data_IF_641392297442
#
_entry.id   IF_641392297442
#
_cell.length_a   1.000
_cell.length_b   1.000
_cell.length_c   1.000
_cell.angle_alpha   90.00
_cell.angle_beta   90.00
_cell.angle_gamma   90.00
#
_symmetry.space_group_name_H-M   'P 1'
#
loop_
_entity.id
_entity.type
_entity.pdbx_description
1 polymer ?
#
# COMPACT_ATOMS: atom_id res chain seq x y z
N UNK A 1 -23.66 -51.30 -69.95
CA UNK A 1 -24.42 -50.64 -69.15
C UNK A 1 -23.50 -50.53 -67.81
N UNK A 2 -21.93 -50.75 -68.05
CA UNK A 2 -21.19 -50.33 -67.05
C UNK A 2 -20.25 -49.39 -67.02
N UNK A 3 -20.44 -48.47 -68.03
CA UNK A 3 -19.72 -46.84 -68.10
C UNK A 3 -20.70 -45.78 -67.41
N UNK A 4 -22.15 -46.23 -66.83
CA UNK A 4 -23.19 -45.72 -66.34
C UNK A 4 -22.60 -45.79 -64.43
N UNK A 5 -22.39 -46.84 -64.47
CA UNK A 5 -21.67 -47.19 -62.67
C UNK A 5 -20.40 -46.11 -62.47
N UNK A 6 -19.32 -46.23 -63.09
CA UNK A 6 -18.30 -45.47 -63.08
C UNK A 6 -18.28 -44.15 -62.92
N UNK A 7 -19.13 -43.27 -64.13
CA UNK A 7 -19.81 -41.98 -63.78
C UNK A 7 -20.02 -41.40 -62.41
N UNK A 8 -20.92 -42.31 -62.04
CA UNK A 8 -21.51 -42.17 -60.83
C UNK A 8 -20.85 -42.64 -59.37
N UNK A 9 -19.85 -43.24 -59.49
CA UNK A 9 -18.95 -43.83 -58.34
C UNK A 9 -17.87 -41.98 -58.52
N UNK A 10 -17.65 -41.39 -59.91
CA UNK A 10 -16.88 -40.39 -60.22
C UNK A 10 -17.26 -39.04 -59.83
N UNK A 11 -18.36 -39.44 -59.78
CA UNK A 11 -19.17 -37.67 -59.12
C UNK A 11 -19.16 -38.01 -57.70
N UNK A 12 -19.74 -38.95 -57.41
CA UNK A 12 -19.63 -39.24 -56.03
C UNK A 12 -18.39 -38.86 -55.12
N UNK A 13 -17.12 -39.38 -55.67
CA UNK A 13 -15.47 -39.21 -54.81
C UNK A 13 -15.46 -37.24 -55.24
N UNK A 14 -15.83 -37.21 -56.36
CA UNK A 14 -15.31 -35.31 -56.53
C UNK A 14 -16.83 -34.64 -55.25
N UNK A 15 -18.06 -35.33 -55.04
CA UNK A 15 -18.67 -34.30 -54.15
C UNK A 15 -17.59 -34.71 -52.43
N UNK A 16 -17.32 -35.94 -52.37
CA UNK A 16 -17.17 -36.11 -51.17
C UNK A 16 -15.27 -34.94 -50.77
N UNK A 17 -14.81 -35.31 -51.85
CA UNK A 17 -13.51 -34.10 -52.12
C UNK A 17 -14.14 -33.02 -52.06
N UNK A 18 -14.98 -32.33 -52.14
CA UNK A 18 -15.48 -31.23 -52.18
C UNK A 18 -15.46 -31.02 -50.38
N UNK A 19 -16.29 -31.49 -50.09
CA UNK A 19 -16.79 -31.45 -48.67
C UNK A 19 -15.82 -32.09 -47.70
N UNK A 20 -14.45 -32.72 -48.40
CA UNK A 20 -13.27 -32.45 -47.18
C UNK A 20 -12.37 -31.42 -47.31
N UNK A 21 -12.59 -30.86 -48.10
CA UNK A 21 -12.06 -29.75 -49.18
C UNK A 21 -12.10 -27.98 -47.72
N UNK A 22 -13.57 -28.33 -47.79
CA UNK A 22 -14.18 -27.38 -47.23
C UNK A 22 -14.65 -27.23 -45.31
N UNK A 23 -14.09 -29.12 -44.90
CA UNK A 23 -14.01 -29.18 -43.65
C UNK A 23 -12.63 -29.05 -43.28
N UNK A 24 -11.79 -29.08 -44.27
CA UNK A 24 -10.20 -29.11 -43.96
C UNK A 24 -9.89 -26.96 -43.73
N UNK A 25 -10.82 -26.60 -44.78
CA UNK A 25 -10.92 -25.35 -44.60
C UNK A 25 -10.90 -24.74 -43.65
N UNK A 26 -12.74 -24.84 -43.07
CA UNK A 26 -12.69 -24.69 -41.85
C UNK A 26 -12.36 -25.31 -40.82
N UNK A 27 -11.41 -26.50 -40.67
CA UNK A 27 -10.53 -27.05 -39.47
C UNK A 27 -9.42 -25.50 -39.11
N UNK A 28 -8.68 -25.27 -40.18
CA UNK A 28 -7.61 -24.60 -40.43
C UNK A 28 -8.34 -23.50 -39.88
N UNK A 29 -9.06 -22.47 -40.35
CA UNK A 29 -9.65 -21.64 -39.79
C UNK A 29 -10.04 -21.32 -37.80
N UNK A 30 -10.41 -22.83 -37.74
CA UNK A 30 -10.65 -22.55 -36.45
C UNK A 30 -9.74 -22.81 -35.14
N UNK A 31 -8.88 -23.48 -35.92
CA UNK A 31 -7.47 -23.42 -35.47
C UNK A 31 -6.54 -22.25 -35.51
N UNK A 32 -6.58 -21.23 -36.33
CA UNK A 32 -5.94 -20.22 -36.21
C UNK A 32 -6.54 -19.13 -34.92
N UNK A 33 -8.33 -19.54 -35.22
CA UNK A 33 -8.95 -18.49 -34.24
C UNK A 33 -8.61 -19.42 -32.63
N UNK A 34 -8.36 -20.57 -32.13
CA UNK A 34 -8.02 -20.87 -31.50
C UNK A 34 -6.61 -20.75 -30.83
N UNK A 35 -5.53 -20.38 -31.82
CA UNK A 35 -4.30 -19.74 -31.54
C UNK A 35 -4.02 -18.68 -30.92
N UNK A 36 -5.03 -17.83 -31.53
CA UNK A 36 -5.11 -16.54 -31.14
C UNK A 36 -5.95 -16.11 -30.00
N UNK A 37 -6.82 -16.90 -29.70
CA UNK A 37 -7.65 -16.78 -28.19
C UNK A 37 -6.74 -17.05 -27.65
N UNK A 38 -5.81 -18.12 -27.52
CA UNK A 38 -4.80 -18.99 -26.52
C UNK A 38 -3.66 -17.72 -26.07
N UNK A 39 -3.60 -16.79 -27.32
CA UNK A 39 -2.11 -15.93 -27.08
C UNK A 39 -3.29 -14.92 -26.03
N UNK A 40 -4.26 -14.21 -26.74
CA UNK A 40 -5.35 -13.10 -26.10
C UNK A 40 -5.11 -13.76 -24.38
N UNK A 41 -5.61 -14.99 -23.88
CA UNK A 41 -5.07 -15.50 -22.80
C UNK A 41 -4.06 -15.92 -21.77
N UNK A 42 -3.22 -15.72 -22.33
CA UNK A 42 -2.44 -15.93 -21.84
C UNK A 42 -1.72 -14.19 -21.48
N UNK A 43 -1.44 -13.67 -22.21
CA UNK A 43 -1.77 -11.97 -21.84
C UNK A 43 -2.51 -12.00 -20.75
N UNK A 44 -3.97 -12.13 -20.93
CA UNK A 44 -4.64 -11.25 -19.67
C UNK A 44 -3.94 -12.36 -18.25
N UNK A 45 -3.62 -13.33 -18.35
CA UNK A 45 -3.50 -13.84 -17.22
C UNK A 45 -2.20 -13.41 -16.85
N UNK A 46 -1.11 -13.53 -17.57
CA UNK A 46 -0.03 -12.68 -17.20
C UNK A 46 -0.51 -11.18 -16.58
N UNK A 47 -1.15 -10.26 -17.48
CA UNK A 47 -1.75 -9.24 -16.63
C UNK A 47 -2.23 -9.04 -14.97
N UNK A 48 -2.82 -10.21 -15.54
CA UNK A 48 -3.48 -10.68 -13.87
C UNK A 48 -2.89 -11.12 -13.02
N UNK A 49 -1.85 -11.60 -13.08
CA UNK A 49 -0.61 -12.22 -12.11
C UNK A 49 -0.24 -10.98 -11.74
N UNK A 50 0.15 -9.69 -12.83
CA UNK A 50 0.86 -9.11 -12.30
C UNK A 50 0.26 -7.66 -11.30
N UNK A 51 -0.91 -7.21 -12.03
CA UNK A 51 -2.08 -6.91 -10.77
C UNK A 51 -2.47 -7.32 -9.85
N UNK A 52 -2.28 -8.78 -9.35
CA UNK A 52 -2.70 -9.50 -7.78
C UNK A 52 -1.87 -8.69 -6.77
N UNK A 53 -2.52 -8.89 -6.06
CA UNK A 53 -1.79 -8.08 -4.43
C UNK A 53 -0.54 -8.70 -4.58
N UNK A 54 0.21 -10.11 -4.75
CA UNK A 54 1.62 -10.66 -4.70
C UNK A 54 2.46 -10.46 -6.01
N UNK A 55 1.65 -9.65 -6.54
CA UNK A 55 2.29 -9.38 -8.49
C UNK A 55 2.97 -8.31 -7.98
N UNK A 56 3.23 -7.27 -9.06
CA UNK A 56 4.65 -6.06 -8.57
C UNK A 56 4.15 -5.52 -7.24
N UNK A 57 2.99 -5.16 -7.04
CA UNK A 57 3.26 -4.27 -5.55
C UNK A 57 4.46 -4.76 -4.70
N UNK A 58 4.06 -6.44 -4.23
CA UNK A 58 5.12 -6.64 -3.60
C UNK A 58 6.26 -7.00 -3.96
N UNK A 59 7.04 -7.24 -5.25
CA UNK A 59 8.10 -7.05 -5.58
C UNK A 59 8.35 -5.54 -5.07
N UNK A 60 8.05 -4.77 -5.03
CA UNK A 60 8.27 -3.05 -5.48
C UNK A 60 8.46 -3.17 -3.61
N UNK A 61 7.66 -3.59 -3.22
CA UNK A 61 7.41 -3.81 -1.46
C UNK A 61 8.71 -4.20 -0.47
N UNK A 62 9.25 -5.62 -1.56
CA UNK A 62 10.25 -6.20 -0.91
C UNK A 62 11.95 -5.63 -0.96
N UNK A 63 11.74 -4.95 -2.08
CA UNK A 63 13.00 -3.86 -2.38
C UNK A 63 13.30 -2.74 -1.25
N UNK A 64 11.87 -2.26 -0.74
CA UNK A 64 11.76 -1.00 0.30
C UNK A 64 11.73 -1.99 1.79
N UNK A 65 11.33 -2.85 2.04
CA UNK A 65 11.11 -3.38 3.55
C UNK A 65 12.54 -3.37 4.47
N UNK A 66 13.90 -3.55 4.12
CA UNK A 66 14.75 -3.65 4.83
C UNK A 66 14.87 -2.08 5.09
N UNK A 67 14.70 -1.04 4.41
CA UNK A 67 15.11 0.38 4.85
C UNK A 67 13.57 0.69 5.45
N UNK A 68 12.36 0.51 5.26
CA UNK A 68 11.31 0.37 5.86
C UNK A 68 11.40 -0.16 7.87
N UNK A 69 12.02 -1.16 7.70
CA UNK A 69 12.27 -1.86 9.04
C UNK A 69 13.21 -0.92 10.01
N UNK A 70 14.27 -0.63 8.67
CA UNK A 70 15.93 -0.29 10.15
C UNK A 70 14.78 1.65 10.13
N UNK A 71 14.71 2.11 9.28
CA UNK A 71 13.95 3.41 9.68
C UNK A 71 12.38 3.59 10.72
N UNK A 72 11.73 2.09 11.29
CA UNK A 72 10.83 2.06 12.35
C UNK A 72 11.73 2.14 13.26
N UNK A 73 12.74 0.56 13.69
CA UNK A 73 13.29 0.64 14.43
C UNK A 73 13.98 2.14 14.89
N UNK A 74 14.72 3.06 13.90
CA UNK A 74 15.48 4.29 14.31
C UNK A 74 14.86 5.03 14.87
N UNK A 75 13.38 5.18 14.70
CA UNK A 75 12.46 6.35 15.11
C UNK A 75 12.04 5.89 16.40
N UNK A 76 11.67 4.39 16.34
CA UNK A 76 11.20 3.60 17.83
C UNK A 76 12.46 4.09 18.81
N UNK A 77 13.44 3.89 18.90
CA UNK A 77 15.02 4.11 19.39
C UNK A 77 14.86 5.45 19.94
N UNK A 78 14.58 6.30 19.06
CA UNK A 78 14.68 7.67 19.20
C UNK A 78 13.23 8.31 20.15
N UNK A 79 12.47 7.32 20.45
CA UNK A 79 11.32 7.82 21.34
C UNK A 79 11.83 6.99 22.79
N UNK A 80 12.64 6.28 22.69
CA UNK A 80 13.48 5.44 23.92
C UNK A 80 12.27 4.30 23.97
N UNK A 81 11.79 3.83 22.94
CA UNK A 81 11.19 2.40 22.69
C UNK A 81 11.78 1.71 22.40
N UNK A 82 12.63 0.74 22.90
CA UNK A 82 13.81 -0.38 22.63
C UNK A 82 13.04 -1.77 22.06
N UNK A 83 12.10 -1.56 20.86
CA UNK A 83 11.73 -3.15 20.59
C UNK A 83 12.40 -3.23 18.77
N UNK A 84 12.10 -4.67 18.66
CA UNK A 84 12.56 -4.89 17.31
C UNK A 84 11.42 -5.20 16.55
N UNK A 85 10.38 -3.88 15.92
CA UNK A 85 9.54 -4.00 14.56
C UNK A 85 10.05 -4.38 13.73
N UNK A 86 9.29 -5.69 12.74
CA UNK A 86 10.22 -5.81 11.57
C UNK A 86 8.37 -6.27 10.91
N UNK A 87 8.01 -5.54 9.46
CA UNK A 87 7.25 -5.69 8.63
C UNK A 87 7.80 -6.93 7.75
N UNK A 88 6.95 -8.15 6.97
CA UNK A 88 6.96 -8.97 6.09
C UNK A 88 6.48 -8.11 4.76
N UNK A 89 6.38 -9.00 3.69
CA UNK A 89 5.99 -8.66 2.46
C UNK A 89 4.96 -8.61 2.23
N UNK A 90 3.79 -9.45 2.85
CA UNK A 90 2.38 -8.94 3.46
C UNK A 90 2.16 -7.82 4.02
N UNK A 91 2.87 -7.26 4.20
CA UNK A 91 2.56 -6.26 5.55
C UNK A 91 2.12 -6.77 6.84
N UNK A 92 2.67 -7.97 6.99
CA UNK A 92 2.00 -8.65 8.84
C UNK A 92 3.39 -8.05 9.18
N UNK A 93 2.90 -7.19 10.45
CA UNK A 93 4.06 -7.29 11.67
C UNK A 93 4.54 -7.93 12.79
N UNK A 94 5.64 -8.07 12.81
CA UNK A 94 6.30 -9.07 14.01
C UNK A 94 6.83 -8.12 14.78
N UNK A 95 6.47 -7.80 15.95
CA UNK A 95 7.57 -7.66 17.23
C UNK A 95 8.05 -8.11 18.18
N UNK A 96 9.07 -8.21 18.67
CA UNK A 96 10.17 -8.64 19.09
C UNK A 96 10.72 -7.88 20.46
N UNK A 97 10.43 -7.91 21.73
CA UNK A 97 10.72 -7.27 22.83
C UNK A 97 11.91 -8.00 23.58
N UNK A 98 12.83 -7.69 24.59
CA UNK A 98 13.97 -8.43 25.07
C UNK A 98 13.53 -8.62 25.81
N UNK A 99 12.09 -8.79 26.20
CA UNK A 99 11.77 -9.92 27.70
C UNK A 99 10.82 -10.45 27.15
N UNK A 100 9.95 -10.27 26.05
CA UNK A 100 9.05 -11.12 25.35
C UNK A 100 9.22 -11.45 24.43
N UNK A 101 9.42 -12.61 23.23
CA UNK A 101 9.79 -13.54 22.28
C UNK A 101 8.42 -13.60 21.25
N UNK A 102 6.80 -13.79 22.03
CA UNK A 102 6.19 -13.36 21.24
C UNK A 102 5.06 -11.98 21.44
N UNK A 103 5.67 -10.75 21.08
CA UNK A 103 4.22 -9.57 20.94
C UNK A 103 3.75 -8.97 20.06
N UNK A 104 2.10 -9.29 20.09
CA UNK A 104 1.84 -8.65 18.85
C UNK A 104 1.57 -7.21 19.18
N UNK A 105 0.80 -6.40 18.58
CA UNK A 105 0.63 -5.31 18.64
C UNK A 105 -0.67 -4.83 19.01
N UNK A 106 -1.61 -5.73 19.22
CA UNK A 106 -2.71 -5.72 20.50
C UNK A 106 -2.36 -5.90 21.99
N UNK A 107 -1.33 -6.21 22.44
CA UNK A 107 -0.89 -6.20 23.59
C UNK A 107 -0.32 -5.37 24.07
N UNK A 108 0.11 -3.72 23.28
CA UNK A 108 0.55 -2.71 23.79
C UNK A 108 -0.34 -1.53 24.43
N UNK A 109 -0.07 -0.66 25.18
CA UNK A 109 -0.86 0.27 25.75
C UNK A 109 -1.19 1.45 24.19
N UNK A 110 -1.88 2.22 24.45
CA UNK A 110 -2.13 3.01 23.46
C UNK A 110 -0.87 3.71 23.23
N UNK A 111 -0.49 4.15 24.46
CA UNK A 111 0.92 5.17 24.13
C UNK A 111 2.06 4.52 23.53
N UNK A 112 1.92 3.38 23.52
CA UNK A 112 3.00 2.67 22.69
C UNK A 112 2.66 2.10 21.36
N UNK A 113 1.44 2.28 21.01
CA UNK A 113 1.20 1.98 19.68
C UNK A 113 0.69 3.01 18.59
N UNK A 114 0.93 4.70 19.81
CA UNK A 114 0.69 5.81 19.12
C UNK A 114 2.79 5.88 18.72
N UNK A 115 3.35 5.21 19.64
CA UNK A 115 5.17 5.56 18.95
C UNK A 115 5.28 4.60 18.17
N UNK A 116 4.74 3.33 17.57
CA UNK A 116 4.52 2.81 16.76
C UNK A 116 4.10 3.29 15.05
N UNK A 117 2.97 3.94 15.64
CA UNK A 117 2.55 4.70 14.45
C UNK A 117 2.78 5.90 14.09
N UNK A 118 3.26 7.03 14.80
CA UNK A 118 4.20 7.42 14.83
C UNK A 118 5.47 7.44 13.61
N UNK A 119 6.07 6.30 14.52
CA UNK A 119 7.50 5.84 13.46
C UNK A 119 7.11 4.78 11.98
N UNK A 120 5.89 4.71 11.47
CA UNK A 120 5.41 4.46 10.56
C UNK A 120 5.37 5.61 9.66
N UNK A 121 4.66 6.35 10.25
CA UNK A 121 4.60 8.13 9.29
C UNK A 121 5.51 8.28 9.09
N UNK A 122 6.36 8.50 9.84
CA UNK A 122 7.87 8.60 9.38
C UNK A 122 8.86 8.25 8.63
N UNK A 123 8.68 7.25 8.72
CA UNK A 123 9.53 6.20 7.60
C UNK A 123 8.48 5.96 6.37
N UNK A 124 7.22 6.09 6.27
CA UNK A 124 6.72 6.48 5.04
C UNK A 124 6.97 7.56 4.43
N UNK A 125 7.10 8.69 4.99
CA UNK A 125 7.56 10.05 4.61
C UNK A 125 8.60 9.80 3.78
N UNK A 126 10.12 9.23 4.79
CA UNK A 126 10.96 8.73 3.97
C UNK A 126 10.89 8.40 3.07
N UNK A 127 10.24 7.40 2.89
CA UNK A 127 10.30 6.06 1.40
C UNK A 127 10.12 7.02 0.48
N UNK A 128 8.76 8.12 0.99
CA UNK A 128 8.26 8.93 -0.54
C UNK A 128 9.33 9.87 -0.38
N UNK A 129 9.89 10.62 -0.12
CA UNK A 129 11.31 11.27 -0.11
C UNK A 129 12.22 10.58 -0.96
N UNK A 130 12.62 9.58 -0.94
CA UNK A 130 13.40 8.50 -1.31
C UNK A 130 12.86 8.22 -2.70
N UNK A 131 11.67 8.26 -2.80
CA UNK A 131 11.34 7.72 -4.25
C UNK A 131 11.37 9.32 -5.45
N UNK A 132 11.50 10.24 -4.97
CA UNK A 132 11.24 11.70 -5.16
C UNK A 132 9.59 11.81 -5.63
N UNK A 133 8.75 10.67 -4.84
CA UNK A 133 7.37 10.77 -5.15
C UNK A 133 5.87 12.00 -4.66
N UNK A 134 6.79 12.06 -3.49
CA UNK A 134 6.49 13.45 -3.02
C UNK A 134 7.14 14.10 -1.86
N UNK A 135 7.75 14.90 -2.30
CA UNK A 135 8.49 16.18 -1.96
C UNK A 135 7.87 17.56 -0.75
N UNK A 136 6.89 16.93 -0.12
CA UNK A 136 6.77 18.14 0.81
C UNK A 136 7.22 18.64 1.85
N UNK A 137 7.30 19.80 1.94
CA UNK A 137 8.26 20.65 2.94
C UNK A 137 6.95 20.21 4.29
N UNK A 138 5.74 19.95 4.25
CA UNK A 138 4.58 20.68 5.07
C UNK A 138 4.20 19.21 5.68
N UNK A 139 4.00 19.25 6.82
CA UNK A 139 3.44 18.49 7.53
C UNK A 139 2.27 18.71 8.75
N UNK A 140 1.21 18.12 8.31
CA UNK A 140 -0.38 19.07 9.58
C UNK A 140 -0.46 17.49 10.54
N UNK A 141 -0.83 17.63 11.86
CA UNK A 141 -0.69 16.92 12.75
C UNK A 141 -1.97 17.25 13.52
N UNK A 142 -3.37 16.85 13.09
CA UNK A 142 -4.34 17.25 13.84
C UNK A 142 -4.86 16.32 15.04
N UNK A 143 -4.79 16.50 16.12
CA UNK A 143 -5.13 16.26 17.39
C UNK A 143 -4.58 14.54 17.67
N UNK A 144 -3.47 14.54 17.38
CA UNK A 144 -2.28 13.21 17.46
C UNK A 144 -1.98 13.23 19.04
N UNK A 145 -2.14 14.39 19.76
CA UNK A 145 -1.60 14.21 20.83
C UNK A 145 -2.52 13.94 21.71
N UNK A 146 -3.94 14.48 21.58
CA UNK A 146 -4.81 14.82 22.61
C UNK A 146 -5.67 13.78 23.23
N UNK A 147 -5.36 12.18 22.44
CA UNK A 147 -5.95 10.95 23.67
C UNK A 147 -4.49 10.14 23.93
N UNK A 148 -3.64 9.99 23.50
CA UNK A 148 -2.84 8.48 23.47
C UNK A 148 -1.42 8.91 23.84
N UNK A 149 -1.22 10.08 23.71
CA UNK A 149 0.49 10.12 24.53
C UNK A 149 0.02 10.92 25.90
N UNK A 150 1.34 10.65 26.56
CA UNK A 150 1.15 11.02 28.42
C UNK A 150 2.33 11.94 27.81
N UNK A 151 2.79 12.43 28.61
CA UNK A 151 3.97 13.92 29.00
C UNK A 151 4.87 13.26 28.38
N UNK A 152 5.76 12.21 28.53
CA UNK A 152 6.94 11.52 27.89
C UNK A 152 6.50 11.27 26.69
N UNK A 153 5.42 10.94 25.84
CA UNK A 153 5.42 9.93 25.04
C UNK A 153 5.26 11.66 23.59
N UNK A 154 4.91 12.52 24.47
CA UNK A 154 4.69 14.20 24.13
C UNK A 154 6.45 14.76 23.39
N UNK A 155 6.82 14.37 24.73
CA UNK A 155 8.47 15.00 24.66
C UNK A 155 9.23 14.16 23.79
N UNK A 156 9.17 13.10 23.66
CA UNK A 156 9.79 11.88 22.32
C UNK A 156 9.28 12.39 21.26
N UNK A 157 8.19 12.31 20.95
CA UNK A 157 7.67 12.89 19.41
C UNK A 157 8.51 14.13 19.17
N UNK A 158 8.44 15.66 20.17
CA UNK A 158 8.88 16.83 20.01
C UNK A 158 10.27 16.57 19.63
N UNK A 159 11.09 15.53 20.52
CA UNK A 159 12.36 14.98 19.58
C UNK A 159 13.02 14.74 18.41
N UNK A 160 11.52 14.42 17.64
CA UNK A 160 11.66 13.73 16.47
C UNK A 160 11.49 14.67 15.61
N UNK A 161 10.38 15.51 16.05
CA UNK A 161 10.21 16.95 15.06
C UNK A 161 11.77 18.04 14.97
N UNK A 162 12.00 18.02 16.17
CA UNK A 162 13.32 18.84 16.08
C UNK A 162 14.60 18.45 15.52
N UNK A 163 14.59 17.25 15.85
CA UNK A 163 16.41 16.48 15.42
C UNK A 163 16.13 15.94 14.28
N UNK A 164 15.33 15.23 13.82
CA UNK A 164 14.59 14.67 12.66
C UNK A 164 13.72 15.06 11.07
N UNK A 165 13.39 16.01 11.34
CA UNK A 165 12.50 16.47 10.32
C UNK A 165 13.12 18.20 10.48
N UNK A 166 14.36 18.22 9.60
CA UNK A 166 15.08 19.42 9.87
C UNK A 166 14.25 20.48 8.83
N UNK A 167 13.14 19.87 7.69
CA UNK A 167 12.89 20.15 6.19
C UNK A 167 11.93 20.15 6.02
N UNK A 168 10.82 20.55 6.92
CA UNK A 168 9.24 21.00 6.77
C UNK A 168 8.79 21.86 7.92
N UNK A 169 8.07 22.46 7.20
CA UNK A 169 6.98 23.27 8.39
C UNK A 169 5.94 22.40 9.06
N UNK A 170 5.90 22.38 10.29
CA UNK A 170 5.13 21.27 11.10
C UNK A 170 4.16 22.12 11.51
N UNK A 171 2.71 21.86 11.52
CA UNK A 171 1.47 22.65 12.10
C UNK A 171 1.12 21.35 13.32
N UNK A 172 0.89 21.58 14.09
CA UNK A 172 0.56 20.68 14.88
C UNK A 172 -1.10 21.35 16.02
N UNK A 173 -2.33 20.99 15.83
CA UNK A 173 -3.00 21.26 16.27
C UNK A 173 -3.69 20.31 17.46
N UNK A 174 -4.08 20.82 18.67
CA UNK A 174 -4.07 20.25 19.77
C UNK A 174 -5.23 20.61 20.91
N UNK A 175 -5.53 20.56 21.76
CA UNK A 175 -6.78 20.88 22.53
C UNK A 175 -5.73 21.16 23.97
N UNK A 176 -5.03 20.53 23.99
CA UNK A 176 -4.09 19.96 25.47
C UNK A 176 -3.19 21.68 25.43
N UNK A 177 -3.28 22.05 26.65
CA UNK A 177 -2.79 23.63 26.95
C UNK A 177 -1.25 23.65 27.42
N UNK A 178 -0.66 22.26 28.10
CA UNK A 178 0.67 22.28 28.08
C UNK A 178 1.69 21.88 26.99
N UNK A 179 1.01 21.70 25.91
CA UNK A 179 1.87 21.94 24.33
C UNK A 179 1.98 23.33 24.08
N UNK A 180 1.50 24.78 24.36
CA UNK A 180 1.74 25.62 24.10
C UNK A 180 3.36 26.36 24.18
N UNK A 181 3.95 25.83 25.43
CA UNK A 181 5.41 26.61 25.75
C UNK A 181 6.35 25.60 25.23
N UNK A 182 5.70 24.51 24.54
CA UNK A 182 6.78 23.54 23.65
C UNK A 182 6.76 23.85 22.55
N UNK A 183 6.29 25.12 21.51
CA UNK A 183 6.55 25.68 19.93
C UNK A 183 6.77 27.01 20.12
N UNK A 184 7.59 27.63 18.94
CA UNK A 184 7.75 28.73 19.01
C UNK A 184 7.00 29.58 18.67
N UNK A 185 5.72 29.37 18.14
CA UNK A 185 4.75 30.13 17.27
C UNK A 185 3.15 29.70 17.99
N UNK A 186 2.59 29.82 18.20
CA UNK A 186 1.24 29.60 19.28
C UNK A 186 0.14 30.48 18.35
N UNK A 187 -0.67 29.74 17.57
CA UNK A 187 -1.92 30.17 17.06
C UNK A 187 -3.47 30.09 18.25
N UNK A 188 -3.73 30.72 18.29
CA UNK A 188 -4.90 30.38 19.66
C UNK A 188 -5.90 30.65 18.97
N UNK A 189 -7.28 29.89 18.82
CA UNK A 189 -8.47 30.19 18.14
C UNK A 189 -9.55 30.59 19.83
N UNK A 190 -9.58 31.90 19.53
CA UNK A 190 -10.58 32.36 20.14
C UNK A 190 -12.13 31.85 19.86
N UNK A 191 -12.66 31.18 20.08
CA UNK A 191 -14.50 31.02 20.34
C UNK A 191 -14.71 32.64 21.09
N UNK A 192 -15.64 33.17 20.04
CA UNK A 192 -16.08 34.49 20.55
C UNK A 192 -17.38 34.14 21.04
N UNK A 193 -17.68 34.28 22.25
CA UNK A 193 -18.85 33.78 23.13
C UNK A 193 -19.62 35.32 22.84
N UNK A 194 -20.46 35.41 21.82
CA UNK A 194 -21.60 36.35 21.54
C UNK A 194 -22.51 35.73 22.31
N UNK A 195 -22.84 36.53 23.79
CA UNK A 195 -23.56 36.44 25.03
C UNK A 195 -24.71 37.17 23.83
N UNK A 196 -25.94 36.11 23.89
CA UNK A 196 -26.96 36.39 23.40
C UNK A 196 -27.49 37.15 24.80
N UNK A 197 -27.80 38.39 24.55
CA UNK A 197 -28.53 39.46 25.42
C UNK A 197 -29.37 39.38 24.50
N UNK A 198 -30.41 38.58 24.62
CA UNK A 198 -31.95 39.08 24.30
C UNK A 198 -32.94 38.28 25.45
N UNK A 199 -33.22 38.98 25.96
CA UNK A 199 -34.72 39.35 26.48
C UNK A 199 -34.92 39.91 28.10
N UNK A 200 -35.11 41.07 27.72
CA UNK A 200 -36.41 41.87 28.73
C UNK A 200 -37.73 42.28 27.19
#
# INVERSE_FOLDING_TARGET
SDVCSSDLQLANRSTENEKLNEFNSSLQKTLEESSERREEVIYHDFAYSLLKDDGVKTKIIKKYLPFINQQVNRYLQLMDFYINFTLNEEFIETVRSPIHEDFSYSSFSEGEKMRIDLALLFTWREVARFKNSANTNLLIMDEVFDSSLDGFGTDDFLKIIRFVIKDANIFVISHKADMYDKFETVIKDRKSTRLNSSHQ
#
